data_IF_802275129005
#
_entry.id   IF_802275129005
#
_cell.length_a   1.000
_cell.length_b   1.000
_cell.length_c   1.000
_cell.angle_alpha   90.00
_cell.angle_beta   90.00
_cell.angle_gamma   90.00
#
_symmetry.space_group_name_H-M   'P 1'
#
loop_
_entity.id
_entity.type
_entity.pdbx_description
1 polymer ?
#
# COMPACT_ATOMS: atom_id res chain seq x y z
N UNK A 1 -1.02 9.40 -14.32
CA UNK A 1 -2.37 8.83 -15.46
C UNK A 1 -3.88 9.31 -15.11
N UNK A 2 -4.56 9.76 -15.83
CA UNK A 2 -6.06 10.48 -16.16
C UNK A 2 -7.13 9.03 -15.70
N UNK A 3 -7.94 9.18 -15.17
CA UNK A 3 -9.23 8.21 -15.45
C UNK A 3 -9.52 7.56 -16.71
N UNK A 4 -9.38 8.61 -17.86
CA UNK A 4 -10.10 8.67 -19.46
C UNK A 4 -8.84 7.18 -19.54
N UNK A 5 -7.61 7.80 -19.58
CA UNK A 5 -6.50 6.85 -20.30
C UNK A 5 -6.43 5.47 -19.59
N UNK A 6 -6.98 5.30 -18.08
CA UNK A 6 -7.35 4.12 -17.42
C UNK A 6 -8.40 3.15 -17.80
N UNK A 7 -9.71 4.08 -17.97
CA UNK A 7 -10.49 3.20 -18.64
C UNK A 7 -10.22 2.62 -19.95
N UNK A 8 -9.55 3.47 -20.98
CA UNK A 8 -9.34 3.00 -22.27
C UNK A 8 -8.22 2.15 -22.01
N UNK A 9 -7.37 1.97 -21.02
CA UNK A 9 -6.61 0.84 -21.14
C UNK A 9 -6.54 -0.46 -20.16
N UNK A 10 -7.69 -0.06 -19.73
CA UNK A 10 -8.31 -1.11 -18.84
C UNK A 10 -9.52 -1.70 -19.77
N UNK A 11 -10.62 -1.12 -20.29
CA UNK A 11 -11.56 -1.24 -20.97
C UNK A 11 -12.59 -1.15 -20.08
N UNK A 12 -12.64 -0.71 -18.69
CA UNK A 12 -13.76 -0.91 -17.72
C UNK A 12 -14.15 0.71 -17.90
N UNK A 13 -15.89 0.87 -18.00
CA UNK A 13 -16.41 1.85 -17.34
C UNK A 13 -16.26 2.63 -16.55
N UNK A 14 -16.46 3.71 -16.16
CA UNK A 14 -16.31 4.69 -15.41
C UNK A 14 -16.86 4.14 -14.07
N UNK A 15 -18.26 3.93 -14.39
CA UNK A 15 -18.90 3.31 -12.71
C UNK A 15 -18.69 2.06 -12.64
N UNK A 16 -17.94 1.12 -13.29
CA UNK A 16 -17.19 -0.44 -12.76
C UNK A 16 -15.88 0.06 -12.48
N UNK A 17 -15.08 0.94 -12.69
CA UNK A 17 -13.60 1.48 -12.37
C UNK A 17 -13.56 2.33 -11.07
N UNK A 18 -15.10 2.45 -10.90
CA UNK A 18 -14.63 3.44 -9.80
C UNK A 18 -15.12 2.29 -8.47
N UNK A 19 -16.02 1.62 -8.84
CA UNK A 19 -16.20 0.36 -7.25
C UNK A 19 -15.30 -0.76 -7.86
N UNK A 20 -14.38 -0.81 -8.36
CA UNK A 20 -13.16 -1.71 -8.29
C UNK A 20 -11.97 -0.82 -7.49
N UNK A 21 -12.13 0.44 -7.83
CA UNK A 21 -11.26 1.02 -6.93
C UNK A 21 -11.35 0.93 -5.59
N UNK A 22 -12.46 1.35 -5.20
CA UNK A 22 -13.44 0.91 -3.85
C UNK A 22 -12.85 -0.10 -3.04
N UNK A 23 -13.10 -1.22 -3.78
CA UNK A 23 -12.31 -3.02 -3.26
C UNK A 23 -11.21 -2.95 -2.96
N UNK A 24 -10.55 -2.11 -4.31
CA UNK A 24 -8.64 -2.31 -4.14
C UNK A 24 -8.13 -1.00 -3.51
N UNK A 25 -9.17 -0.10 -2.48
CA UNK A 25 -8.78 0.91 -1.94
C UNK A 25 -7.78 0.46 -0.70
N UNK A 26 -7.43 -0.76 -0.08
CA UNK A 26 -7.09 -1.19 1.42
C UNK A 26 -5.80 -1.66 0.42
N UNK A 27 -5.51 -1.69 -0.67
CA UNK A 27 -4.38 -2.66 -1.34
C UNK A 27 -3.56 -1.06 -1.74
N UNK A 28 -4.42 -0.30 -2.25
CA UNK A 28 -4.14 0.92 -3.02
C UNK A 28 -3.27 2.12 -2.42
N UNK A 29 -2.99 2.39 -0.86
CA UNK A 29 -2.21 2.32 0.42
C UNK A 29 -1.85 4.09 -0.48
N UNK A 30 -2.84 4.51 -1.32
CA UNK A 30 -2.16 5.97 -1.86
C UNK A 30 -2.01 6.66 -2.90
N UNK A 31 -1.50 5.06 -3.73
CA UNK A 31 -1.72 5.17 -4.95
C UNK A 31 -2.92 6.09 -6.09
N UNK A 32 -3.88 5.65 -5.35
CA UNK A 32 -5.55 6.95 -5.97
C UNK A 32 -5.02 8.30 -5.32
N UNK A 33 -4.66 9.15 -6.19
CA UNK A 33 -4.47 10.29 -5.10
C UNK A 33 -5.47 10.95 -5.96
N UNK A 34 -6.30 11.83 -5.57
CA UNK A 34 -7.11 13.46 -5.95
C UNK A 34 -6.13 14.53 -6.05
N UNK A 35 -6.09 14.50 -7.68
CA UNK A 35 -5.11 15.26 -8.36
C UNK A 35 -5.72 16.74 -8.47
N UNK A 36 -5.61 17.61 -9.15
CA UNK A 36 -6.13 19.24 -8.92
C UNK A 36 -7.30 19.04 -9.72
N UNK A 37 -8.34 19.90 -9.39
CA UNK A 37 -9.79 19.63 -9.85
C UNK A 37 -10.83 18.59 -9.46
N UNK A 38 -10.13 18.04 -8.37
CA UNK A 38 -10.55 16.66 -8.02
C UNK A 38 -10.46 15.53 -9.32
N UNK A 39 -9.70 15.84 -10.29
CA UNK A 39 -9.13 14.67 -11.05
C UNK A 39 -8.70 13.34 -10.20
N UNK A 40 -9.37 12.61 -10.17
CA UNK A 40 -8.51 11.21 -9.72
C UNK A 40 -7.67 10.48 -10.50
N UNK A 41 -6.26 10.73 -9.95
CA UNK A 41 -4.82 10.39 -10.87
C UNK A 41 -4.29 9.21 -9.61
N UNK A 42 -4.21 7.78 -10.98
CA UNK A 42 -4.33 6.97 -10.47
C UNK A 42 -2.72 6.73 -10.73
N UNK A 43 -1.68 5.91 -9.71
CA UNK A 43 -0.42 5.84 -10.14
C UNK A 43 -0.31 4.58 -11.66
N UNK A 44 0.88 4.13 -11.76
CA UNK A 44 0.98 2.60 -12.89
C UNK A 44 0.67 1.92 -11.56
N UNK A 45 0.92 1.63 -10.59
CA UNK A 45 1.20 0.49 -9.78
C UNK A 45 -0.44 0.14 -9.71
N UNK A 46 -0.98 1.62 -9.79
CA UNK A 46 -2.92 1.09 -9.79
C UNK A 46 -3.43 0.82 -10.85
N UNK A 47 -2.95 0.94 -12.11
CA UNK A 47 -3.12 -0.02 -13.43
C UNK A 47 -2.82 -1.08 -13.24
N UNK A 48 -1.69 -1.36 -13.11
CA UNK A 48 -1.14 -3.06 -12.94
C UNK A 48 -2.19 -3.37 -11.88
N UNK A 49 -2.78 -3.30 -11.15
CA UNK A 49 -3.41 -3.96 -10.42
C UNK A 49 -4.87 -4.23 -11.00
N UNK A 50 -5.43 -3.07 -11.44
CA UNK A 50 -6.58 -2.96 -12.15
C UNK A 50 -6.72 -3.81 -13.95
N UNK A 51 -5.72 -4.19 -14.06
CA UNK A 51 -5.33 -4.94 -15.47
C UNK A 51 -4.96 -6.45 -14.85
N UNK A 52 -4.69 -6.55 -13.81
CA UNK A 52 -4.24 -7.88 -12.75
C UNK A 52 -5.76 -8.43 -12.90
N UNK A 53 -6.38 -7.39 -12.48
CA UNK A 53 -8.13 -7.91 -11.48
C UNK A 53 -8.87 -7.91 -12.85
N UNK A 54 -8.86 -7.43 -14.35
CA UNK A 54 -9.64 -7.87 -15.11
C UNK A 54 -8.78 -8.74 -15.87
N UNK A 55 -7.71 -9.51 -15.77
CA UNK A 55 -7.40 -10.63 -16.24
C UNK A 55 -7.99 -11.54 -15.29
N UNK A 56 -8.28 -11.60 -14.20
CA UNK A 56 -9.15 -12.39 -13.04
C UNK A 56 -10.24 -12.33 -13.74
N UNK A 57 -11.58 -11.63 -13.73
CA UNK A 57 -12.42 -11.38 -13.88
C UNK A 57 -12.65 -12.28 -15.69
N UNK A 58 -11.42 -11.85 -16.23
CA UNK A 58 -11.74 -12.45 -17.75
C UNK A 58 -11.63 -14.15 -17.62
N UNK A 59 -10.97 -14.29 -16.82
CA UNK A 59 -11.09 -16.09 -16.13
C UNK A 59 -12.41 -16.61 -15.51
N UNK A 60 -13.11 -15.89 -15.20
CA UNK A 60 -14.80 -15.55 -14.78
C UNK A 60 -14.88 -15.44 -13.58
N UNK A 61 -13.89 -15.28 -12.38
CA UNK A 61 -13.77 -15.02 -11.00
C UNK A 61 -14.42 -13.41 -10.75
N UNK A 62 -15.72 -14.11 -9.90
CA UNK A 62 -16.19 -12.54 -9.38
C UNK A 62 -15.15 -11.34 -9.11
N UNK A 63 -15.70 -10.46 -9.30
CA UNK A 63 -14.91 -9.16 -8.71
C UNK A 63 -14.31 -9.49 -7.19
N UNK A 64 -14.85 -10.09 -6.37
CA UNK A 64 -14.43 -9.98 -5.03
C UNK A 64 -13.62 -11.01 -4.97
N UNK A 65 -13.89 -11.92 -5.41
CA UNK A 65 -12.92 -13.28 -5.19
C UNK A 65 -11.87 -13.11 -5.79
N UNK A 66 -11.40 -11.89 -7.05
CA UNK A 66 -10.46 -11.71 -7.74
C UNK A 66 -9.93 -10.87 -7.28
N UNK A 67 -9.93 -9.69 -6.44
CA UNK A 67 -9.79 -8.94 -5.13
C UNK A 67 -9.16 -10.04 -4.22
N UNK A 68 -9.84 -10.73 -3.79
CA UNK A 68 -8.76 -11.41 -2.51
C UNK A 68 -7.75 -12.11 -3.22
N UNK A 69 -8.23 -13.12 -4.36
CA UNK A 69 -7.01 -13.56 -4.74
C UNK A 69 -5.78 -12.70 -5.20
N UNK A 70 -6.00 -11.55 -5.68
CA UNK A 70 -5.28 -10.67 -6.26
C UNK A 70 -4.35 -10.47 -5.17
N UNK A 71 -5.08 -9.69 -3.42
CA UNK A 71 -4.74 -9.32 -2.30
C UNK A 71 -3.60 -10.88 -1.91
N UNK A 72 -4.04 -12.35 -1.80
CA UNK A 72 -3.15 -13.14 -1.37
C UNK A 72 -2.31 -12.93 -2.79
N UNK A 73 -1.52 -12.97 -3.58
CA UNK A 73 -0.93 -12.91 -4.84
C UNK A 73 0.17 -11.99 -4.24
N UNK A 74 -0.32 -10.80 -3.84
CA UNK A 74 0.59 -9.43 -3.45
C UNK A 74 1.18 -9.71 -1.96
N UNK A 75 0.44 -10.63 -1.38
CA UNK A 75 1.01 -10.90 0.17
C UNK A 75 2.29 -11.74 0.06
N UNK A 76 2.32 -13.16 -1.07
CA UNK A 76 3.18 -13.82 -1.33
C UNK A 76 4.44 -13.81 -2.00
N UNK A 77 3.92 -12.73 -3.12
CA UNK A 77 5.48 -12.14 -3.30
C UNK A 77 5.86 -10.91 -2.23
N UNK A 78 5.56 -10.60 -1.54
CA UNK A 78 6.48 -9.62 -0.40
C UNK A 78 6.69 -10.75 0.52
N UNK A 79 6.11 -11.77 0.56
CA UNK A 79 7.11 -13.35 1.67
C UNK A 79 8.22 -13.82 0.82
N UNK A 80 7.96 -13.68 -0.27
CA UNK A 80 9.40 -14.56 -1.58
C UNK A 80 10.09 -13.85 -1.35
N UNK A 81 10.04 -12.03 -1.43
CA UNK A 81 10.87 -11.34 -1.73
C UNK A 81 11.81 -10.98 -0.55
N UNK A 82 11.52 -11.25 0.92
CA UNK A 82 12.12 -11.56 2.26
C UNK A 82 12.63 -12.62 2.84
N UNK A 83 12.05 -13.80 1.86
CA UNK A 83 12.71 -15.45 2.06
C UNK A 83 13.55 -15.46 1.31
N UNK A 84 13.91 -14.62 -0.13
CA UNK A 84 15.19 -15.08 -1.07
C UNK A 84 16.48 -14.20 -0.73
N UNK A 85 16.27 -12.84 0.50
CA UNK A 85 16.81 -11.60 0.73
C UNK A 85 17.55 -12.92 2.08
N UNK A 86 17.18 -14.01 2.13
CA UNK A 86 17.85 -14.68 3.48
C UNK A 86 18.99 -16.10 2.76
N UNK A 87 19.24 -16.11 1.85
CA UNK A 87 20.33 -16.82 0.84
C UNK A 87 21.08 -16.24 0.06
N UNK A 88 21.55 -15.05 -0.17
CA UNK A 88 22.20 -14.37 -0.99
C UNK A 88 23.31 -13.38 0.14
N UNK A 89 24.37 -13.52 0.83
CA UNK A 89 25.17 -12.62 1.09
C UNK A 89 26.35 -11.97 -0.19
N UNK A 90 25.91 -10.89 -0.09
CA UNK A 90 27.19 -10.15 -0.08
C UNK A 90 26.79 -9.13 0.24
N UNK A 91 27.80 -8.39 1.07
CA UNK A 91 27.89 -6.92 1.81
C UNK A 91 27.64 -5.67 0.98
N UNK A 92 26.69 -5.14 1.71
CA UNK A 92 26.36 -4.09 1.06
C UNK A 92 25.76 -3.20 2.58
N UNK A 93 26.51 -2.18 3.43
CA UNK A 93 26.03 -1.90 4.45
C UNK A 93 25.04 -0.42 4.85
N UNK A 94 24.42 -0.16 3.58
CA UNK A 94 23.79 0.99 3.57
C UNK A 94 22.55 1.09 3.29
N UNK A 95 21.54 0.33 3.04
CA UNK A 95 20.16 0.63 3.25
C UNK A 95 19.17 0.31 4.54
N UNK A 96 19.77 -0.12 5.85
CA UNK A 96 19.28 -0.08 6.77
C UNK A 96 19.26 0.65 8.07
N UNK A 97 20.58 1.19 7.92
CA UNK A 97 20.67 2.56 8.63
C UNK A 97 19.20 3.69 8.68
N UNK A 98 18.87 4.13 7.24
CA UNK A 98 17.45 4.80 6.92
C UNK A 98 16.46 4.55 7.71
N UNK A 99 16.02 3.07 7.56
CA UNK A 99 14.37 2.94 8.08
C UNK A 99 14.76 2.98 9.20
N UNK A 100 15.79 2.86 10.46
CA UNK A 100 16.13 2.33 11.89
C UNK A 100 15.67 3.85 12.49
N UNK A 101 16.48 4.55 11.63
CA UNK A 101 16.67 5.93 12.16
C UNK A 101 15.36 6.64 12.18
N UNK A 102 14.23 6.40 11.31
CA UNK A 102 12.87 6.73 11.47
C UNK A 102 12.13 6.32 12.36
N UNK A 103 11.77 4.93 12.74
CA UNK A 103 11.57 4.33 13.95
C UNK A 103 11.60 4.95 14.77
N UNK A 104 13.25 5.43 15.31
CA UNK A 104 13.62 5.95 16.87
C UNK A 104 13.08 7.72 16.63
N UNK A 105 13.14 8.23 15.70
CA UNK A 105 12.72 9.53 15.84
C UNK A 105 11.59 9.55 15.51
N UNK A 106 10.61 9.09 15.48
CA UNK A 106 9.26 9.13 15.30
C UNK A 106 8.73 8.36 17.06
N UNK A 107 9.58 7.50 17.79
CA UNK A 107 9.63 6.88 19.23
C UNK A 107 10.01 7.81 20.24
N UNK A 108 11.03 9.03 19.91
CA UNK A 108 11.56 9.61 20.66
C UNK A 108 10.68 11.04 21.38
N UNK A 109 9.46 10.89 20.52
CA UNK A 109 8.68 12.22 21.10
C UNK A 109 7.54 11.63 21.49
N UNK A 110 6.90 10.59 21.57
CA UNK A 110 6.01 9.92 22.37
C UNK A 110 6.64 9.32 23.84
N UNK A 111 8.05 8.90 23.66
CA UNK A 111 8.08 8.50 25.56
C UNK A 111 8.71 9.89 26.36
N UNK A 112 8.77 11.13 25.94
CA UNK A 112 9.30 12.17 26.55
C UNK A 112 7.89 12.26 27.38
N UNK A 113 6.71 12.52 26.65
CA UNK A 113 5.21 12.68 27.49
C UNK A 113 4.97 12.31 28.30
N UNK A 114 5.52 10.63 28.57
CA UNK A 114 4.89 9.72 29.37
C UNK A 114 5.69 9.93 30.34
N UNK A 115 6.67 10.13 30.49
CA UNK A 115 7.81 10.06 31.48
C UNK A 115 7.13 11.50 32.72
N UNK A 116 6.98 12.71 32.11
CA UNK A 116 6.68 13.60 32.63
C UNK A 116 5.28 13.20 33.50
N UNK A 117 4.27 12.98 33.07
CA UNK A 117 3.02 12.31 33.60
C UNK A 117 3.20 11.81 34.87
N UNK A 118 4.09 10.71 34.66
CA UNK A 118 4.51 9.53 36.25
C UNK A 118 5.12 10.68 36.82
N UNK A 119 6.27 11.20 36.87
CA UNK A 119 6.50 12.36 37.74
C UNK A 119 5.84 13.13 38.50
N UNK A 120 5.17 13.28 37.93
CA UNK A 120 3.77 14.18 38.18
C UNK A 120 2.99 13.53 39.21
N UNK A 121 2.44 12.32 39.01
CA UNK A 121 1.79 11.96 39.76
C UNK A 121 2.41 11.05 40.84
N UNK A 122 3.81 11.12 40.60
CA UNK A 122 4.39 10.27 41.92
C UNK A 122 4.86 11.52 43.03
N UNK A 123 4.80 12.88 42.52
CA UNK A 123 4.92 13.75 43.26
C UNK A 123 3.64 14.58 44.10
N UNK A 124 2.64 13.98 43.41
CA UNK A 124 0.79 14.48 44.30
C UNK A 124 0.56 13.55 44.83
N UNK A 125 1.46 12.20 45.48
CA UNK A 125 1.41 11.45 46.98
C UNK A 125 2.06 11.46 47.69
#
# INVERSE_FOLDING_TARGET
>A
MTIKEVMEKTGYSRSQLQRRLELLRPVLNGAVRKGPKNALQLSEEALQLLLRLRDLEGRGFRPIDAVARLMSEIGEKQEKMLADTKSNKPDGTNLWLGLALWIIAVSCIVGAAALVVIAIALWTR
#
